data_IF_737098970651
#
_entry.id   IF_737098970651
#
_cell.length_a   1.000
_cell.length_b   1.000
_cell.length_c   1.000
_cell.angle_alpha   90.00
_cell.angle_beta   90.00
_cell.angle_gamma   90.00
#
_symmetry.space_group_name_H-M   'P 1'
#
loop_
_entity.id
_entity.type
_entity.pdbx_description
1 polymer ?
#
# COMPACT_ATOMS: atom_id res chain seq x y z
N UNK A 1 7.90 -18.23 -10.68
CA UNK A 1 7.01 -17.21 -9.50
C UNK A 1 5.32 -17.28 -9.82
N UNK A 2 4.89 -18.10 -8.46
CA UNK A 2 3.93 -18.29 -8.48
C UNK A 2 3.33 -16.36 -7.80
N UNK A 3 2.04 -16.03 -8.25
CA UNK A 3 1.44 -15.39 -7.67
C UNK A 3 0.25 -15.18 -8.37
N UNK A 4 -1.12 -14.61 -7.21
CA UNK A 4 -2.15 -14.18 -7.49
C UNK A 4 -2.51 -13.07 -7.62
N UNK A 5 -3.44 -12.47 -8.82
CA UNK A 5 -3.44 -11.45 -8.64
C UNK A 5 -5.12 -11.06 -8.21
N UNK A 6 -5.62 -10.52 -7.22
CA UNK A 6 -6.97 -9.97 -6.42
C UNK A 6 -6.82 -8.72 -7.26
N UNK A 7 -8.34 -8.24 -7.84
CA UNK A 7 -8.57 -7.10 -7.94
C UNK A 7 -10.02 -7.23 -7.17
N UNK A 8 -10.48 -5.94 -7.02
CA UNK A 8 -11.37 -5.61 -5.88
C UNK A 8 -12.07 -4.25 -6.70
N UNK A 9 -13.20 -4.76 -7.40
CA UNK A 9 -14.00 -3.65 -8.39
C UNK A 9 -14.53 -2.98 -7.13
N UNK A 10 -14.76 -1.81 -6.87
CA UNK A 10 -15.74 -1.06 -5.84
C UNK A 10 -16.76 -0.28 -6.58
N UNK A 11 -17.56 -1.31 -7.72
CA UNK A 11 -18.54 -0.55 -8.30
C UNK A 11 -17.79 0.20 -9.39
N UNK A 12 -16.85 0.34 -9.88
CA UNK A 12 -16.60 0.58 -11.77
C UNK A 12 -17.36 1.09 -12.51
N UNK A 13 -17.92 2.34 -13.33
CA UNK A 13 -19.37 2.29 -14.11
C UNK A 13 -18.41 3.04 -15.28
N UNK A 14 -17.24 2.63 -15.30
CA UNK A 14 -16.77 2.90 -17.17
C UNK A 14 -15.98 1.50 -18.06
N UNK A 15 -16.70 0.97 -17.50
CA UNK A 15 -16.16 -0.55 -18.55
C UNK A 15 -15.36 -1.47 -17.57
N UNK A 16 -14.50 -1.00 -16.63
CA UNK A 16 -13.33 -1.75 -15.81
C UNK A 16 -13.74 -2.80 -15.30
N UNK A 17 -15.06 -3.50 -14.90
CA UNK A 17 -15.73 -4.50 -14.75
C UNK A 17 -16.02 -5.60 -15.54
N UNK A 18 -16.25 -5.33 -17.12
CA UNK A 18 -16.24 -5.58 -18.31
C UNK A 18 -14.80 -6.27 -18.67
N UNK A 19 -14.45 -5.75 -18.96
CA UNK A 19 -12.52 -5.63 -18.97
C UNK A 19 -11.67 -6.73 -17.93
N UNK A 20 -12.30 -6.57 -17.09
CA UNK A 20 -11.54 -7.59 -15.43
C UNK A 20 -12.18 -9.21 -15.88
N UNK A 21 -13.43 -8.85 -16.27
CA UNK A 21 -14.10 -10.04 -16.48
C UNK A 21 -13.45 -10.82 -17.82
N UNK A 22 -13.61 -10.17 -18.63
CA UNK A 22 -12.58 -10.96 -20.09
C UNK A 22 -11.20 -11.26 -19.46
N UNK A 23 -10.53 -10.33 -18.96
CA UNK A 23 -8.97 -10.89 -18.37
C UNK A 23 -9.05 -12.02 -17.69
N UNK A 24 -10.06 -12.64 -16.86
CA UNK A 24 -10.23 -13.68 -15.47
C UNK A 24 -10.64 -14.40 -16.47
N UNK A 25 -11.43 -14.56 -17.63
CA UNK A 25 -11.46 -15.69 -18.23
C UNK A 25 -10.42 -16.40 -18.95
N UNK A 26 -9.16 -15.49 -19.04
CA UNK A 26 -8.05 -16.32 -20.18
C UNK A 26 -6.90 -16.34 -19.20
N UNK A 27 -6.65 -15.57 -17.94
CA UNK A 27 -5.81 -15.44 -16.88
C UNK A 27 -6.11 -16.18 -15.61
N UNK A 28 -5.90 -17.24 -15.20
CA UNK A 28 -6.47 -17.94 -13.97
C UNK A 28 -6.12 -17.43 -12.83
N UNK A 29 -4.25 -16.71 -12.97
CA UNK A 29 -4.33 -16.28 -11.28
C UNK A 29 -4.80 -15.01 -11.50
N UNK A 30 -6.20 -14.12 -12.17
CA UNK A 30 -6.96 -13.04 -11.95
C UNK A 30 -8.34 -13.83 -11.06
N UNK A 31 -8.26 -13.16 -10.09
CA UNK A 31 -9.56 -12.90 -9.15
C UNK A 31 -10.08 -11.59 -9.27
N UNK A 32 -11.04 -11.49 -9.57
CA UNK A 32 -11.96 -10.14 -9.18
C UNK A 32 -13.16 -10.32 -8.64
N UNK A 33 -12.82 -9.53 -7.79
CA UNK A 33 -13.99 -9.28 -6.47
C UNK A 33 -14.52 -8.09 -6.41
N UNK A 34 -16.26 -8.09 -6.45
CA UNK A 34 -16.83 -7.50 -6.35
C UNK A 34 -18.04 -7.14 -4.87
N UNK A 35 -17.96 -5.79 -4.63
CA UNK A 35 -18.06 -6.04 -2.71
C UNK A 35 -19.84 -6.49 -2.99
N UNK A 36 -20.89 -6.65 -2.33
CA UNK A 36 -21.98 -7.42 -2.59
C UNK A 36 -23.24 -5.61 -2.44
N UNK A 37 -22.92 -4.99 -1.04
CA UNK A 37 -23.86 -3.94 -0.95
C UNK A 37 -23.27 -2.78 -0.26
N UNK A 38 -22.33 -2.45 -0.58
CA UNK A 38 -21.56 -1.29 -0.24
C UNK A 38 -20.56 -0.47 -0.63
N UNK A 39 -20.09 0.58 -0.89
CA UNK A 39 -19.02 0.81 -1.62
C UNK A 39 -18.04 1.18 -0.55
N UNK A 40 -17.00 0.56 -0.37
CA UNK A 40 -16.03 0.70 0.59
C UNK A 40 -14.68 1.94 -0.01
N UNK A 41 -13.99 2.35 0.96
CA UNK A 41 -13.05 3.13 0.81
C UNK A 41 -11.72 2.14 0.63
N UNK A 42 -10.81 2.65 0.24
CA UNK A 42 -9.29 2.09 -0.09
C UNK A 42 -9.13 0.99 0.88
N UNK A 43 -8.83 1.74 2.31
CA UNK A 43 -8.73 0.02 3.12
C UNK A 43 -10.05 -0.79 3.04
N UNK A 44 -11.06 -0.45 3.23
CA UNK A 44 -11.90 -2.00 2.98
C UNK A 44 -12.05 -2.65 2.05
N UNK A 45 -11.55 -2.16 0.87
CA UNK A 45 -11.15 -2.73 -0.61
C UNK A 45 -10.15 -3.96 -0.24
N UNK A 46 -9.00 -3.13 0.10
CA UNK A 46 -7.74 -3.97 0.58
C UNK A 46 -8.21 -5.36 1.90
N UNK A 47 -8.80 -4.75 2.63
CA UNK A 47 -9.30 -5.90 3.70
C UNK A 47 -9.74 -6.93 2.83
N UNK A 48 -10.72 -6.96 2.00
CA UNK A 48 -11.07 -8.01 0.85
C UNK A 48 -10.80 -8.81 0.32
N UNK A 49 -9.27 -7.99 -0.51
CA UNK A 49 -8.37 -9.00 -1.40
C UNK A 49 -7.07 -9.86 0.07
N UNK A 50 -6.99 -8.93 1.02
CA UNK A 50 -6.23 -9.92 2.03
C UNK A 50 -7.00 -11.21 2.70
N UNK A 51 -8.16 -10.81 2.64
CA UNK A 51 -9.25 -11.90 3.70
C UNK A 51 -9.67 -13.23 3.05
N UNK A 52 -9.13 -12.87 0.98
CA UNK A 52 -9.76 -13.88 0.48
C UNK A 52 -8.33 -15.03 0.27
N UNK A 53 -9.47 -16.15 -0.26
CA UNK A 53 -8.65 -17.38 0.24
C UNK A 53 -7.19 -17.78 -0.68
N UNK A 54 -7.37 -17.50 -1.55
CA UNK A 54 -6.08 -17.63 -2.33
C UNK A 54 -5.24 -15.52 -2.29
N UNK A 55 -5.22 -15.10 -1.24
CA UNK A 55 -4.39 -14.03 -1.05
C UNK A 55 -3.22 -15.07 -0.62
N UNK A 56 -1.97 -15.18 -0.70
CA UNK A 56 -0.74 -15.66 -0.66
C UNK A 56 -0.49 -15.24 0.70
N UNK A 57 1.17 -16.11 0.91
CA UNK A 57 1.63 -16.27 2.25
C UNK A 57 2.39 -14.34 2.27
N UNK A 58 2.33 -13.21 1.44
CA UNK A 58 2.68 -11.77 1.24
C UNK A 58 1.83 -11.54 0.08
N UNK A 59 0.95 -10.30 0.34
CA UNK A 59 0.08 -9.52 -0.26
C UNK A 59 1.12 -8.18 -0.06
N UNK A 60 1.00 -8.21 -1.88
CA UNK A 60 1.87 -6.56 -2.01
C UNK A 60 1.01 -6.04 -3.08
N UNK A 61 1.00 -4.53 -2.60
CA UNK A 61 -0.14 -3.40 -3.02
C UNK A 61 -0.04 -2.63 -4.38
N UNK A 62 -0.60 -2.90 -5.48
CA UNK A 62 -0.64 -2.31 -6.64
C UNK A 62 -1.63 -1.69 -6.90
N UNK A 63 -1.58 -0.16 -6.70
CA UNK A 63 -2.85 0.73 -6.93
C UNK A 63 -3.09 0.34 -8.70
N UNK A 64 -4.55 0.89 -9.28
CA UNK A 64 -4.75 0.66 -10.32
C UNK A 64 -4.91 1.35 -11.62
N UNK A 65 -3.74 2.46 -11.19
CA UNK A 65 -3.80 3.73 -12.04
C UNK A 65 -1.92 3.63 -12.16
N UNK A 66 -1.14 2.68 -11.06
CA UNK A 66 0.43 2.23 -11.32
C UNK A 66 0.64 1.00 -11.57
N UNK A 67 2.30 1.42 -11.68
CA UNK A 67 3.17 0.21 -12.26
C UNK A 67 4.32 -0.47 -11.13
N UNK A 68 4.75 -1.64 -11.16
CA UNK A 68 5.80 -1.91 -10.56
C UNK A 68 7.06 -1.96 -11.52
N UNK A 69 7.96 -0.95 -11.12
CA UNK A 69 9.19 -0.62 -12.19
C UNK A 69 10.05 -1.48 -12.96
N UNK A 70 9.70 -3.25 -12.55
CA UNK A 70 9.86 -3.73 -13.71
C UNK A 70 9.72 -5.36 -13.19
N UNK A 71 10.52 -6.66 -13.76
CA UNK A 71 9.71 -7.95 -14.14
C UNK A 71 10.66 -8.15 -12.39
N UNK A 72 11.42 -8.04 -12.10
CA UNK A 72 11.87 -8.40 -10.54
C UNK A 72 10.96 -7.68 -9.28
N UNK A 73 10.38 -6.92 -9.19
CA UNK A 73 9.74 -5.89 -8.40
C UNK A 73 9.10 -7.13 -7.34
N UNK A 74 8.54 -8.24 -7.35
CA UNK A 74 8.02 -9.12 -6.65
C UNK A 74 9.13 -10.19 -5.48
N UNK A 75 10.01 -10.59 -6.35
CA UNK A 75 11.50 -10.85 -6.43
C UNK A 75 11.78 -10.43 -4.79
N UNK A 76 12.03 -9.14 -5.61
CA UNK A 76 13.37 -8.00 -4.30
C UNK A 76 12.30 -8.07 -3.62
N UNK A 77 10.69 -7.80 -3.06
CA UNK A 77 10.38 -7.92 -2.10
C UNK A 77 10.12 -8.75 -1.61
N UNK A 78 10.03 -10.25 -1.71
CA UNK A 78 9.81 -11.61 -1.25
C UNK A 78 11.41 -12.03 -0.28
N UNK A 79 12.69 -11.32 -0.71
CA UNK A 79 13.94 -11.73 -1.22
C UNK A 79 14.11 -11.03 0.62
N UNK A 80 13.47 -9.57 0.15
CA UNK A 80 13.49 -8.71 1.81
C UNK A 80 12.75 -8.86 2.74
N UNK A 81 11.65 -9.89 3.05
CA UNK A 81 10.94 -10.72 3.69
C UNK A 81 11.63 -11.55 4.15
N UNK A 82 12.34 -12.67 3.52
CA UNK A 82 13.34 -13.43 3.93
C UNK A 82 14.29 -13.11 4.73
N UNK A 83 15.01 -12.01 4.19
CA UNK A 83 16.15 -11.78 4.42
C UNK A 83 16.19 -11.18 5.98
N UNK A 84 15.32 -9.78 5.82
CA UNK A 84 15.28 -9.25 7.37
C UNK A 84 14.28 -9.76 8.44
N UNK A 85 13.31 -10.79 7.71
CA UNK A 85 12.27 -11.58 8.68
C UNK A 85 11.18 -10.52 9.19
N UNK A 86 11.01 -9.31 7.82
CA UNK A 86 10.02 -8.37 8.15
C UNK A 86 8.59 -9.55 8.27
N UNK A 87 7.58 -8.32 8.84
CA UNK A 87 6.14 -8.54 8.53
C UNK A 87 5.87 -7.21 7.69
N UNK A 88 6.10 -6.34 7.47
CA UNK A 88 5.80 -5.21 6.36
C UNK A 88 7.21 -5.26 5.88
N UNK A 89 7.12 -4.91 4.01
CA UNK A 89 8.43 -4.40 3.53
C UNK A 89 8.03 -2.79 2.99
N UNK A 90 8.50 -2.16 2.60
CA UNK A 90 8.38 -0.91 2.02
C UNK A 90 9.72 -0.46 1.28
N UNK A 91 9.07 0.00 -0.22
CA UNK A 91 10.64 0.12 -1.10
C UNK A 91 10.50 1.80 -1.38
N UNK A 92 11.02 2.03 -2.81
CA UNK A 92 11.07 3.42 -3.20
C UNK A 92 10.17 3.41 -4.38
N UNK A 93 9.95 4.31 -4.74
CA UNK A 93 9.00 5.17 -5.93
C UNK A 93 9.10 6.11 -6.87
N UNK A 94 8.66 5.84 -7.67
CA UNK A 94 9.05 7.23 -8.79
C UNK A 94 8.15 7.98 -8.86
N UNK A 95 7.53 9.25 -8.99
CA UNK A 95 6.79 10.48 -9.69
C UNK A 95 6.61 10.44 -11.16
N UNK A 96 6.12 9.67 -11.98
CA UNK A 96 5.61 10.34 -13.11
C UNK A 96 4.33 10.16 -13.59
N UNK A 97 4.11 10.40 -15.02
CA UNK A 97 3.16 10.60 -15.46
C UNK A 97 2.56 9.24 -16.54
N UNK A 98 1.63 9.23 -17.56
CA UNK A 98 1.56 8.16 -17.86
C UNK A 98 2.34 7.70 -18.71
N UNK A 99 3.56 8.63 -19.71
CA UNK A 99 4.52 8.20 -21.10
C UNK A 99 5.50 7.79 -19.99
N UNK A 100 5.43 7.50 -18.57
CA UNK A 100 6.65 7.68 -17.94
C UNK A 100 7.80 8.22 -17.50
N UNK A 101 7.86 9.76 -17.90
CA UNK A 101 8.45 10.83 -17.51
C UNK A 101 8.29 11.56 -16.31
N UNK A 102 10.08 11.67 -15.79
CA UNK A 102 9.57 11.97 -14.40
C UNK A 102 9.26 12.85 -14.10
N UNK A 103 7.79 13.08 -12.81
CA UNK A 103 7.93 14.40 -12.34
C UNK A 103 8.36 14.81 -11.06
N UNK A 104 8.73 16.34 -10.53
CA UNK A 104 9.01 16.20 -9.45
C UNK A 104 8.15 15.94 -8.20
N UNK A 105 8.44 15.39 -6.92
CA UNK A 105 9.99 15.85 -6.98
C UNK A 105 10.67 14.19 -7.40
N UNK A 106 10.55 13.61 -8.75
CA UNK A 106 11.44 12.18 -8.59
C UNK A 106 11.22 11.18 -7.70
N UNK A 107 11.54 10.26 -7.53
CA UNK A 107 12.28 9.38 -6.61
C UNK A 107 12.12 9.93 -4.90
N UNK A 108 11.01 8.89 -4.13
CA UNK A 108 10.95 8.79 -3.22
C UNK A 108 11.14 7.80 -2.44
N UNK A 109 12.43 7.88 -1.91
CA UNK A 109 12.96 6.96 -0.96
C UNK A 109 13.45 6.67 0.50
N UNK A 110 12.66 7.80 0.65
CA UNK A 110 12.23 7.86 2.61
C UNK A 110 13.93 7.49 3.58
N UNK A 111 15.14 8.28 3.01
CA UNK A 111 16.38 8.02 3.28
C UNK A 111 16.25 8.48 4.97
N UNK A 112 15.28 9.11 5.44
CA UNK A 112 15.35 9.41 6.79
C UNK A 112 14.92 8.18 7.51
N UNK A 113 14.28 6.88 6.84
CA UNK A 113 14.55 5.83 7.46
C UNK A 113 15.75 4.81 7.49
N UNK A 114 16.38 4.84 8.73
CA UNK A 114 17.32 3.99 9.10
C UNK A 114 17.20 2.82 10.39
N UNK A 115 18.22 2.29 10.19
CA UNK A 115 18.69 1.15 11.17
C UNK A 115 18.43 1.52 13.13
N UNK A 116 18.97 2.84 12.65
CA UNK A 116 18.66 3.39 14.48
C UNK A 116 18.17 3.48 15.02
N UNK A 117 16.59 4.17 13.96
CA UNK A 117 15.38 4.57 14.56
C UNK A 117 14.61 3.45 14.81
N UNK A 118 14.91 2.26 14.20
CA UNK A 118 14.35 0.85 14.35
C UNK A 118 12.65 0.87 14.26
N UNK A 119 11.98 0.25 15.27
CA UNK A 119 10.67 0.62 15.41
C UNK A 119 10.15 1.88 15.18
N UNK A 120 10.75 3.22 15.92
CA UNK A 120 10.07 4.48 15.29
C UNK A 120 10.26 5.23 13.92
N UNK A 121 10.84 4.33 12.84
CA UNK A 121 10.53 4.60 11.96
C UNK A 121 9.79 5.39 11.33
N UNK A 122 8.69 4.57 11.51
CA UNK A 122 7.16 4.83 11.20
C UNK A 122 6.43 6.52 11.75
N UNK A 123 7.04 6.65 12.58
CA UNK A 123 6.58 7.65 13.51
C UNK A 123 7.01 8.77 13.35
N UNK A 124 8.57 9.19 12.68
CA UNK A 124 9.52 10.47 11.83
C UNK A 124 9.36 10.07 10.60
N UNK A 125 8.33 9.49 9.84
CA UNK A 125 7.83 10.04 8.06
C UNK A 125 6.25 10.42 8.21
N UNK A 126 6.17 10.96 7.25
CA UNK A 126 4.85 11.58 7.35
C UNK A 126 3.51 10.66 6.27
N UNK A 127 4.27 9.51 5.85
CA UNK A 127 3.17 8.63 5.40
C UNK A 127 3.86 7.31 4.49
N UNK A 128 3.55 6.66 4.25
CA UNK A 128 4.25 5.54 3.27
C UNK A 128 4.16 5.97 1.83
N UNK A 129 5.44 5.25 0.96
CA UNK A 129 5.31 5.48 -0.35
C UNK A 129 4.50 4.15 -0.91
N UNK A 130 4.58 3.56 -2.02
CA UNK A 130 4.97 2.45 -2.93
C UNK A 130 5.92 1.64 -3.11
N UNK A 131 6.07 0.77 -3.50
CA UNK A 131 4.84 -0.67 -3.00
C UNK A 131 4.66 -0.75 -1.48
N UNK A 132 3.65 -1.36 -0.73
CA UNK A 132 3.39 -1.56 0.64
C UNK A 132 3.40 -3.19 -0.06
N UNK A 133 4.30 -4.03 1.47
CA UNK A 133 4.30 -5.30 1.28
C UNK A 133 3.91 -5.61 2.62
N UNK A 134 3.32 -6.50 2.93
CA UNK A 134 2.67 -7.65 4.17
C UNK A 134 2.99 -8.81 4.39
N UNK A 135 3.40 -9.40 5.23
CA UNK A 135 3.59 -10.93 5.80
C UNK A 135 1.83 -11.10 5.87
N UNK A 136 0.95 -11.79 5.13
CA UNK A 136 -0.41 -12.16 4.93
C UNK A 136 -0.97 -12.31 6.61
N UNK A 137 -0.36 -13.06 7.68
CA UNK A 137 -0.74 -13.21 8.55
C UNK A 137 -0.55 -12.12 9.72
N UNK A 138 0.29 -11.76 9.98
CA UNK A 138 0.30 -10.53 10.38
C UNK A 138 -0.43 -9.38 10.24
N UNK A 139 -0.54 -8.93 8.89
CA UNK A 139 -1.91 -8.26 8.17
C UNK A 139 -3.12 -8.74 8.76
N UNK A 140 -3.62 -9.55 8.32
CA UNK A 140 -5.15 -10.42 8.88
C UNK A 140 -4.96 -10.05 10.32
N UNK A 141 -4.26 -10.00 11.62
CA UNK A 141 -4.22 -9.80 12.42
C UNK A 141 -4.44 -8.07 12.99
N UNK A 142 -3.78 -7.00 11.59
CA UNK A 142 -3.81 -6.10 12.07
C UNK A 142 -4.91 -5.12 10.57
N UNK A 143 -5.97 -5.54 10.56
CA UNK A 143 -6.51 -4.84 9.01
C UNK A 143 -6.89 -3.76 9.29
N UNK A 144 -6.18 -3.13 8.00
CA UNK A 144 -6.71 -1.56 7.29
C UNK A 144 -7.61 -0.48 7.45
N UNK A 145 -8.00 0.17 8.54
CA UNK A 145 -9.31 1.02 8.72
C UNK A 145 -9.78 1.23 7.30
N UNK A 146 -10.84 1.83 7.23
CA UNK A 146 -12.16 1.42 6.11
C UNK A 146 -11.96 3.62 5.85
N UNK A 147 -10.86 3.82 5.84
CA UNK A 147 -10.84 5.29 4.75
C UNK A 147 -10.17 4.87 3.53
N UNK A 148 -10.18 6.21 2.84
CA UNK A 148 -9.38 6.41 1.51
C UNK A 148 -8.20 7.39 1.63
N UNK A 149 -7.40 7.26 3.08
CA UNK A 149 -6.44 8.39 3.34
C UNK A 149 -5.98 7.97 4.31
N UNK A 150 -4.22 7.59 4.45
CA UNK A 150 -3.55 7.24 5.72
C UNK A 150 -4.11 5.75 6.28
N UNK A 151 -4.74 5.11 5.56
CA UNK A 151 -4.83 3.47 6.05
C UNK A 151 -3.60 2.67 5.63
N UNK A 152 -2.61 2.87 4.90
CA UNK A 152 -1.57 2.47 5.01
C UNK A 152 -0.56 2.81 6.20
N UNK A 153 -0.48 4.11 6.24
CA UNK A 153 -0.21 4.72 7.81
C UNK A 153 -0.39 4.10 8.78
N UNK A 154 -1.31 3.78 9.37
CA UNK A 154 -2.09 3.47 10.01
C UNK A 154 -1.79 1.85 10.20
N UNK A 155 -1.91 1.69 9.73
CA UNK A 155 -1.53 -0.20 9.78
C UNK A 155 0.09 -0.23 9.72
N UNK A 156 0.84 0.40 9.26
CA UNK A 156 2.36 0.45 9.52
C UNK A 156 2.72 0.86 11.02
N UNK A 157 2.00 2.18 11.55
CA UNK A 157 2.42 2.01 12.80
C UNK A 157 2.06 0.77 13.69
N UNK A 158 0.58 0.34 13.51
CA UNK A 158 0.52 -0.83 14.41
C UNK A 158 1.59 -1.93 14.50
N UNK A 159 1.46 -2.65 13.01
CA UNK A 159 2.68 -3.64 12.59
C UNK A 159 3.88 -3.10 12.91
N UNK A 160 4.74 -1.91 13.03
CA UNK A 160 6.10 -1.80 13.23
C UNK A 160 5.91 -1.73 15.26
N UNK A 161 4.87 -1.40 15.99
CA UNK A 161 5.23 -1.26 17.18
C UNK A 161 5.68 -2.84 17.84
N UNK A 162 5.44 -4.29 16.84
CA UNK A 162 6.05 -5.36 17.45
C UNK A 162 6.76 -6.07 16.76
N UNK A 163 6.50 -5.62 15.38
CA UNK A 163 7.46 -6.05 13.93
C UNK A 163 8.40 -5.42 13.59
N UNK A 164 9.06 -6.02 12.84
CA UNK A 164 10.17 -5.10 11.85
C UNK A 164 9.44 -4.62 11.04
N UNK A 165 9.68 -3.48 9.83
CA UNK A 165 9.79 -3.22 8.39
C UNK A 165 10.40 -2.85 8.07
N UNK A 166 10.85 -3.73 7.22
CA UNK A 166 12.01 -4.11 6.27
C UNK A 166 11.98 -2.45 5.19
N UNK A 167 13.31 -2.34 4.79
CA UNK A 167 12.93 -1.10 3.66
C UNK A 167 13.77 -1.42 2.07
N UNK A 168 13.58 -1.38 1.48
CA UNK A 168 14.26 -1.76 0.13
C UNK A 168 14.31 -0.36 -0.86
N UNK A 169 15.53 0.21 -1.23
CA UNK A 169 16.07 2.13 -1.44
C UNK A 169 15.63 1.67 -2.67
N UNK A 170 16.14 0.42 -3.34
CA UNK A 170 15.98 0.40 -5.18
C UNK A 170 14.38 1.04 -5.32
N UNK A 171 14.17 1.36 -6.63
CA UNK A 171 13.38 2.13 -6.90
C UNK A 171 12.54 0.43 -7.57
N UNK A 172 11.22 0.72 -7.20
CA UNK A 172 10.08 -0.73 -7.03
C UNK A 172 8.62 -0.28 -8.40
N UNK A 173 8.36 0.64 -8.23
CA UNK A 173 7.15 1.32 -8.39
C UNK A 173 7.06 2.69 -9.23
N UNK A 174 6.68 2.96 -9.95
CA UNK A 174 5.57 3.86 -10.67
C UNK A 174 4.38 4.60 -10.59
N UNK A 175 4.48 5.45 -9.44
CA UNK A 175 3.73 6.57 -9.33
C UNK A 175 3.06 7.00 -10.05
N UNK A 176 2.01 7.06 -10.56
CA UNK A 176 1.49 7.46 -12.39
C UNK A 176 0.97 8.70 -11.85
N UNK A 177 0.83 10.34 -12.09
CA UNK A 177 0.40 11.58 -11.73
C UNK A 177 -0.78 11.56 -12.40
N UNK A 178 -1.68 12.14 -12.46
CA UNK A 178 -2.91 12.29 -13.50
C UNK A 178 -3.97 13.29 -12.72
N UNK A 179 -5.01 13.90 -12.91
CA UNK A 179 -6.06 14.26 -12.32
C UNK A 179 -7.26 14.01 -11.40
N UNK A 180 -7.47 12.50 -11.85
CA UNK A 180 -8.28 11.51 -11.11
C UNK A 180 -7.41 11.50 -9.80
N UNK A 181 -6.32 11.38 -9.39
CA UNK A 181 -5.49 11.04 -8.25
C UNK A 181 -6.37 11.33 -6.97
N UNK A 182 -6.14 10.48 -5.87
CA UNK A 182 -7.06 10.88 -4.58
C UNK A 182 -6.62 12.24 -3.98
N UNK A 183 -5.08 12.82 -3.91
CA UNK A 183 -4.34 13.53 -3.58
C UNK A 183 -3.27 14.20 -4.57
N UNK A 184 -4.33 14.28 -5.63
CA UNK A 184 -3.59 15.51 -7.05
C UNK A 184 -3.84 16.93 -6.31
N UNK A 185 -5.18 17.29 -5.72
CA UNK A 185 -5.67 18.26 -5.72
C UNK A 185 -6.41 18.69 -4.45
N UNK A 186 -5.87 17.95 -3.23
CA UNK A 186 -6.74 18.13 -2.13
C UNK A 186 -7.16 20.00 -1.95
N UNK A 187 -8.46 20.49 -1.72
CA UNK A 187 -8.77 21.89 -1.05
C UNK A 187 -7.68 21.56 0.50
N UNK A 188 -7.58 23.57 0.74
CA UNK A 188 -7.31 23.51 2.15
C UNK A 188 -7.57 22.33 3.26
N UNK A 189 -9.28 22.33 3.41
CA UNK A 189 -10.11 21.86 4.75
C UNK A 189 -9.76 19.78 4.20
N UNK A 190 -9.76 19.45 3.33
CA UNK A 190 -9.16 18.13 2.90
C UNK A 190 -7.36 17.97 3.47
N UNK A 191 -6.91 18.39 2.55
CA UNK A 191 -5.09 18.38 3.25
C UNK A 191 -5.35 18.39 5.09
N UNK A 192 -5.94 19.94 5.71
CA UNK A 192 -6.15 19.75 7.30
C UNK A 192 -6.88 18.80 7.52
N UNK A 193 -7.65 17.77 7.33
CA UNK A 193 -8.12 17.34 7.86
C UNK A 193 -7.63 15.80 7.70
N UNK A 194 -7.01 15.47 6.61
CA UNK A 194 -6.30 14.16 5.93
C UNK A 194 -4.58 14.63 6.93
N UNK A 195 -3.93 15.64 7.17
CA UNK A 195 -2.67 15.98 8.57
C UNK A 195 -3.88 15.62 9.72
N UNK A 196 -4.10 16.13 10.08
CA UNK A 196 -5.41 16.38 11.59
C UNK A 196 -5.29 14.79 11.94
N UNK A 197 -5.71 13.77 11.36
CA UNK A 197 -5.82 12.36 11.07
C UNK A 197 -4.33 11.54 11.02
N UNK A 198 -3.37 11.96 10.19
CA UNK A 198 -2.18 11.82 10.26
C UNK A 198 -1.75 11.61 11.95
N UNK A 199 -1.41 12.75 12.29
CA UNK A 199 -1.36 13.40 13.61
C UNK A 199 -1.71 12.70 14.74
N UNK A 200 -3.16 12.31 14.50
CA UNK A 200 -3.76 11.93 16.04
C UNK A 200 -3.44 10.36 15.70
N UNK A 201 -3.57 9.41 14.78
CA UNK A 201 -3.07 8.35 14.87
C UNK A 201 -1.77 8.38 14.87
N UNK A 202 -0.65 8.87 14.67
CA UNK A 202 0.82 9.36 15.17
C UNK A 202 0.47 9.19 16.65
N UNK A 203 -0.02 10.12 17.64
CA UNK A 203 0.09 10.42 18.94
C UNK A 203 -0.53 9.25 19.90
N UNK A 204 -1.77 8.57 19.09
CA UNK A 204 -2.42 7.33 19.73
C UNK A 204 -1.52 6.45 19.77
N UNK A 205 -0.54 5.98 18.70
CA UNK A 205 0.68 5.23 18.44
C UNK A 205 1.69 5.79 19.37
N UNK A 206 1.94 6.67 19.57
CA UNK A 206 3.28 6.97 20.80
C UNK A 206 2.55 6.87 22.37
N UNK A 207 1.37 6.74 22.44
CA UNK A 207 0.90 6.85 24.19
C UNK A 207 0.58 5.25 24.15
N UNK A 208 0.18 4.40 23.45
CA UNK A 208 0.13 3.11 23.33
C UNK A 208 2.04 2.20 23.17
N UNK A 209 2.41 2.83 22.50
CA UNK A 209 3.84 2.23 22.73
C UNK A 209 4.68 2.58 24.39
N UNK A 210 4.37 3.83 24.66
CA UNK A 210 4.70 4.35 25.93
C UNK A 210 3.86 3.25 27.21
N UNK A 211 3.21 2.48 26.81
CA UNK A 211 2.33 1.81 27.59
C UNK A 211 2.72 0.20 27.73
N UNK A 212 3.68 -0.14 26.80
CA UNK A 212 4.29 -1.54 26.33
C UNK A 212 5.60 -1.60 27.79
#
# INVERSE_FOLDING_TARGET
FDFNLIVVDNHSTDGTGEILKNLAATDKRLTVIKPESKLLNIGGCWNLAVKHPLCGRFAVQLDSDDIYSGPHTLERIVEAFYREQAAMVIGSYRICDFELNTLPPGLIDHREWTEENGRNNALRINGLGAPRAFFTPILRSNLLPDTSYGEDYAVCLRISRRWKVARVYEELYLCRRWEGNTDAQPDLKSLNANNAYKDKIRSLEIMARQAL
#
